data_IF_572475622180
#
_entry.id   IF_572475622180
#
_cell.length_a   1.000
_cell.length_b   1.000
_cell.length_c   1.000
_cell.angle_alpha   90.00
_cell.angle_beta   90.00
_cell.angle_gamma   90.00
#
_symmetry.space_group_name_H-M   'P 1'
#
loop_
_entity.id
_entity.type
_entity.pdbx_description
1 polymer ?
#
# COMPACT_ATOMS: atom_id res chain seq x y z
N UNK A 1 -18.87 -7.99 34.47
CA UNK A 1 -17.94 -7.18 34.10
C UNK A 1 -18.27 -6.38 33.42
N UNK A 2 -18.17 -6.39 32.09
CA UNK A 2 -18.50 -5.38 30.62
C UNK A 2 -20.25 -4.83 30.56
N UNK A 3 -20.88 -5.73 30.94
CA UNK A 3 -22.40 -5.02 31.31
C UNK A 3 -22.52 -4.23 32.37
N UNK A 4 -22.17 -4.57 33.59
CA UNK A 4 -21.55 -3.77 34.76
C UNK A 4 -21.46 -2.36 34.50
N UNK A 5 -19.92 -2.33 33.45
CA UNK A 5 -19.53 -1.00 33.33
C UNK A 5 -20.68 -0.43 32.56
N UNK A 6 -21.04 -0.91 31.43
CA UNK A 6 -21.73 -0.51 31.21
C UNK A 6 -23.13 0.15 31.80
N UNK A 7 -23.70 -0.02 32.14
CA UNK A 7 -24.85 0.40 33.40
C UNK A 7 -24.15 1.51 34.53
N UNK A 8 -22.93 1.09 34.54
CA UNK A 8 -22.17 2.74 35.64
C UNK A 8 -21.99 3.61 35.13
N UNK A 9 -21.97 3.46 33.36
CA UNK A 9 -21.67 4.26 32.42
C UNK A 9 -22.88 5.32 31.71
N UNK A 10 -23.52 4.62 31.51
CA UNK A 10 -25.06 4.74 31.61
C UNK A 10 -25.46 5.85 32.57
N UNK A 11 -25.20 5.65 33.70
CA UNK A 11 -25.58 6.67 34.76
C UNK A 11 -24.71 8.34 33.96
N UNK A 12 -23.86 7.79 33.94
CA UNK A 12 -22.80 9.61 33.39
C UNK A 12 -23.57 9.81 32.06
N UNK A 13 -24.14 9.54 31.38
CA UNK A 13 -24.82 9.46 29.98
C UNK A 13 -24.82 9.09 28.72
N UNK A 14 -23.44 8.50 28.84
CA UNK A 14 -22.55 7.31 28.25
C UNK A 14 -23.16 6.16 27.81
N UNK A 15 -23.98 6.21 26.66
CA UNK A 15 -24.52 4.87 25.89
C UNK A 15 -23.34 4.44 25.60
N UNK A 16 -22.81 2.94 25.86
CA UNK A 16 -21.89 2.16 25.28
C UNK A 16 -22.17 0.95 24.16
N UNK A 17 -22.36 0.95 23.50
CA UNK A 17 -22.90 -0.11 22.67
C UNK A 17 -22.63 -1.66 22.75
N UNK A 18 -23.39 -2.81 23.00
CA UNK A 18 -22.71 -3.93 23.68
C UNK A 18 -22.23 -4.42 22.96
N UNK A 19 -21.10 -5.65 23.15
CA UNK A 19 -19.91 -6.01 22.82
C UNK A 19 -20.14 -6.80 21.45
N UNK A 20 -21.66 -7.71 21.55
CA UNK A 20 -22.21 -8.11 19.94
C UNK A 20 -22.23 -6.89 18.91
N UNK A 21 -22.79 -5.89 19.52
CA UNK A 21 -22.83 -5.06 17.99
C UNK A 21 -21.87 -4.19 17.73
N UNK A 22 -20.39 -4.48 18.67
CA UNK A 22 -19.14 -3.76 17.54
C UNK A 22 -18.83 -5.21 17.15
N UNK A 23 -19.12 -6.30 17.40
CA UNK A 23 -18.61 -7.72 16.91
C UNK A 23 -18.94 -7.70 15.30
N UNK A 24 -20.48 -7.62 15.46
CA UNK A 24 -21.17 -7.50 13.97
C UNK A 24 -20.96 -6.08 13.12
N UNK A 25 -20.62 -5.12 13.98
CA UNK A 25 -20.44 -3.98 12.69
C UNK A 25 -19.12 -3.90 12.14
N UNK A 26 -17.96 -4.72 13.18
CA UNK A 26 -16.46 -4.92 12.20
C UNK A 26 -17.04 -6.34 11.37
N UNK A 27 -17.37 -6.75 11.46
CA UNK A 27 -18.06 -8.38 10.32
C UNK A 27 -18.91 -7.72 9.38
N UNK A 28 -19.97 -6.50 9.51
CA UNK A 28 -20.17 -6.24 8.28
C UNK A 28 -19.31 -5.27 7.74
N UNK A 29 -18.86 -4.26 7.77
CA UNK A 29 -17.59 -3.87 7.73
C UNK A 29 -16.79 -4.79 6.93
N UNK A 30 -15.95 -5.70 7.67
CA UNK A 30 -14.86 -6.43 6.42
C UNK A 30 -15.88 -7.06 5.61
N UNK A 31 -17.04 -7.73 5.56
CA UNK A 31 -17.35 -8.32 4.67
C UNK A 31 -17.93 -7.12 3.50
N UNK A 32 -18.84 -6.07 3.66
CA UNK A 32 -18.52 -4.65 2.73
C UNK A 32 -17.39 -4.24 2.33
N UNK A 33 -16.10 -4.43 2.79
CA UNK A 33 -14.78 -4.02 1.88
C UNK A 33 -13.86 -5.20 1.62
N UNK A 34 -14.67 -6.62 1.71
CA UNK A 34 -13.71 -7.68 1.31
C UNK A 34 -12.55 -8.20 1.66
N UNK A 35 -12.64 -7.63 3.27
CA UNK A 35 -11.56 -7.72 3.92
C UNK A 35 -11.51 -9.87 4.83
N UNK A 36 -10.80 -10.71 5.20
CA UNK A 36 -10.71 -11.60 5.41
C UNK A 36 -9.60 -11.35 6.64
N UNK A 37 -10.48 -12.07 7.38
CA UNK A 37 -9.31 -12.66 8.58
C UNK A 37 -8.37 -13.67 8.92
N UNK A 38 -7.08 -13.60 8.55
CA UNK A 38 -6.33 -14.92 8.55
C UNK A 38 -5.76 -15.07 10.16
N UNK A 39 -5.67 -16.01 10.46
CA UNK A 39 -5.39 -16.70 11.73
C UNK A 39 -3.72 -17.31 11.78
N UNK A 40 -3.17 -16.72 12.57
CA UNK A 40 -1.37 -17.06 12.59
C UNK A 40 -1.36 -17.52 13.40
N UNK A 41 -0.23 -18.16 14.30
CA UNK A 41 -0.28 -18.73 15.54
C UNK A 41 1.23 -17.58 15.72
N UNK A 42 1.15 -17.36 17.19
CA UNK A 42 2.61 -16.71 17.45
C UNK A 42 3.29 -17.92 17.89
N UNK A 43 4.96 -17.71 18.00
CA UNK A 43 6.19 -18.35 18.54
C UNK A 43 5.51 -18.98 19.95
N UNK A 44 4.81 -18.54 20.53
CA UNK A 44 4.45 -18.98 21.64
C UNK A 44 3.41 -19.70 21.60
N UNK A 45 2.55 -20.29 20.37
CA UNK A 45 1.92 -21.05 20.64
C UNK A 45 0.43 -20.13 20.71
N UNK A 46 0.26 -19.06 20.43
CA UNK A 46 -0.90 -18.35 20.87
C UNK A 46 -1.21 -17.93 20.00
N UNK A 47 -3.06 -18.28 19.47
CA UNK A 47 -3.88 -17.56 18.16
C UNK A 47 -3.79 -16.58 18.18
N UNK A 48 -3.67 -15.67 17.04
CA UNK A 48 -3.67 -14.47 16.80
C UNK A 48 -4.14 -14.36 15.42
N UNK A 49 -5.35 -12.72 14.83
CA UNK A 49 -6.08 -12.78 14.20
C UNK A 49 -5.53 -11.22 13.65
N UNK A 50 -5.91 -11.56 12.27
CA UNK A 50 -5.02 -10.03 11.47
C UNK A 50 -5.68 -9.58 10.72
N UNK A 51 -6.02 -9.01 9.69
CA UNK A 51 -6.67 -8.19 8.37
C UNK A 51 -5.30 -8.98 7.11
N UNK A 52 -5.68 -9.42 6.32
CA UNK A 52 -4.08 -9.96 5.15
C UNK A 52 -3.90 -7.93 4.74
N UNK A 53 -2.41 -8.14 4.77
CA UNK A 53 -1.89 -6.56 4.54
C UNK A 53 -1.98 -6.86 3.17
N UNK A 54 -1.66 -7.58 2.31
CA UNK A 54 -2.16 -7.46 0.61
C UNK A 54 -2.98 -6.80 0.12
N UNK A 55 -4.52 -7.01 0.83
CA UNK A 55 -5.19 -6.69 0.61
C UNK A 55 -5.83 -5.05 1.12
N UNK A 56 -5.06 -4.59 2.30
CA UNK A 56 -4.97 -3.40 2.54
C UNK A 56 -4.54 -2.39 1.70
N UNK A 57 -3.42 -2.70 1.29
CA UNK A 57 -2.36 -2.72 0.37
C UNK A 57 -3.09 -1.88 -1.13
N UNK A 58 -3.81 -2.95 -1.35
CA UNK A 58 -4.55 -3.16 -2.39
C UNK A 58 -5.46 -1.60 -2.44
N UNK A 59 -6.15 -2.13 -1.72
CA UNK A 59 -7.04 -0.83 -1.10
C UNK A 59 -6.53 0.58 -1.06
N UNK A 60 -5.58 0.84 -0.38
CA UNK A 60 -4.86 1.91 -0.21
C UNK A 60 -3.98 2.72 -1.92
N UNK A 61 -3.46 1.47 -2.55
CA UNK A 61 -2.77 1.71 -3.94
C UNK A 61 -3.89 2.31 -4.53
N UNK A 62 -5.46 1.37 -4.50
CA UNK A 62 -6.63 1.91 -5.60
C UNK A 62 -7.54 3.26 -5.10
N UNK A 63 -6.89 3.92 -4.12
CA UNK A 63 -7.74 5.10 -3.20
C UNK A 63 -7.43 6.24 -4.38
N UNK A 64 -8.01 7.00 -5.09
CA UNK A 64 -7.61 8.24 -5.08
C UNK A 64 -7.01 9.21 -4.26
N UNK A 65 -7.09 9.52 -3.52
CA UNK A 65 -6.98 10.41 -2.80
C UNK A 65 -5.53 10.12 -2.08
N UNK A 66 -4.73 9.07 -2.02
CA UNK A 66 -3.73 8.34 -1.77
C UNK A 66 -3.00 8.30 -3.09
N UNK A 67 -3.42 7.48 -4.04
CA UNK A 67 -2.66 7.56 -5.25
C UNK A 67 -1.84 8.28 -5.54
N UNK A 68 -2.03 10.19 -5.77
CA UNK A 68 -1.15 11.22 -6.32
C UNK A 68 0.01 11.18 -5.25
N UNK A 69 0.18 11.10 -4.08
CA UNK A 69 1.15 11.05 -3.11
C UNK A 69 1.74 10.11 -3.30
N UNK A 70 1.59 9.02 -3.95
CA UNK A 70 2.82 7.32 -3.93
C UNK A 70 3.33 7.66 -4.97
N UNK A 71 4.85 7.37 -4.61
CA UNK A 71 6.21 7.18 -5.55
C UNK A 71 5.74 6.10 -6.20
N UNK A 72 5.66 6.06 -7.31
CA UNK A 72 5.79 4.49 -7.99
C UNK A 72 7.22 4.15 -8.66
N UNK A 73 8.25 5.21 -9.07
CA UNK A 73 9.18 5.19 -9.86
C UNK A 73 10.22 5.85 -8.93
N UNK A 74 11.49 5.03 -8.73
CA UNK A 74 12.84 5.58 -8.02
C UNK A 74 13.16 6.73 -8.67
N UNK A 75 13.68 7.94 -7.86
CA UNK A 75 14.35 8.80 -8.31
C UNK A 75 15.97 9.17 -7.81
N UNK A 76 15.95 9.59 -8.80
CA UNK A 76 17.82 10.20 -9.28
C UNK A 76 17.82 11.38 -8.69
N UNK A 77 18.62 11.36 -7.09
CA UNK A 77 19.22 13.21 -6.36
C UNK A 77 20.70 12.80 -6.33
N UNK A 78 20.97 12.05 -7.09
CA UNK A 78 22.85 12.10 -6.92
C UNK A 78 23.37 12.46 -5.51
N UNK A 79 22.38 11.63 -4.69
CA UNK A 79 23.04 11.87 -3.21
C UNK A 79 22.68 12.75 -2.26
N UNK A 80 21.85 14.19 -3.25
CA UNK A 80 22.11 14.76 -2.70
C UNK A 80 20.57 14.92 -1.45
N UNK A 81 20.08 15.70 -0.60
CA UNK A 81 18.55 15.92 -0.01
C UNK A 81 17.72 15.16 -0.11
N UNK A 82 18.34 13.79 0.42
CA UNK A 82 17.52 12.41 0.31
C UNK A 82 16.51 12.47 1.56
N UNK A 83 15.15 12.57 1.32
CA UNK A 83 14.24 13.04 2.06
C UNK A 83 12.75 11.71 2.14
N UNK A 84 12.87 10.97 0.88
CA UNK A 84 12.32 9.65 0.67
C UNK A 84 12.51 8.47 0.19
N UNK A 85 11.97 7.45 0.18
CA UNK A 85 12.54 5.93 0.03
C UNK A 85 12.72 6.06 -1.40
N UNK A 86 11.93 6.73 -2.22
CA UNK A 86 11.77 6.98 -3.76
C UNK A 86 13.49 7.37 -3.99
N UNK A 87 13.97 7.88 -3.15
CA UNK A 87 15.59 8.38 -3.58
C UNK A 87 16.42 7.34 -3.32
N UNK A 88 16.02 6.51 -2.41
CA UNK A 88 17.38 5.71 -1.56
C UNK A 88 18.20 4.72 -2.55
N UNK A 89 19.15 4.54 -2.55
CA UNK A 89 19.88 3.76 -3.15
C UNK A 89 19.69 2.09 -3.49
N UNK A 90 18.91 1.98 -2.90
CA UNK A 90 18.14 0.45 -2.37
C UNK A 90 17.07 0.31 -3.60
N UNK A 91 16.36 1.28 -3.69
CA UNK A 91 15.69 1.05 -4.15
C UNK A 91 16.14 1.22 -6.19
N UNK A 92 16.60 2.32 -6.45
CA UNK A 92 17.57 2.62 -7.61
C UNK A 92 18.27 1.68 -8.22
N UNK A 93 18.99 0.51 -6.90
CA UNK A 93 20.22 -0.09 -7.98
C UNK A 93 20.12 -1.78 -7.15
N UNK A 94 19.71 -1.67 -6.00
CA UNK A 94 19.78 -3.05 -5.29
C UNK A 94 18.45 -3.76 -5.62
N UNK A 95 17.04 -3.27 -5.79
CA UNK A 95 16.38 -4.12 -6.22
C UNK A 95 16.48 -4.82 -7.42
N UNK A 96 16.16 -6.49 -7.65
CA UNK A 96 16.11 -6.78 -8.94
C UNK A 96 15.32 -6.78 -9.70
N UNK A 97 15.73 -6.97 -11.08
CA UNK A 97 14.71 -6.14 -12.36
C UNK A 97 12.96 -6.80 -12.25
N UNK A 98 12.79 -7.96 -11.58
CA UNK A 98 11.70 -8.47 -11.67
C UNK A 98 10.59 -7.70 -10.42
N UNK A 99 11.57 -7.19 -9.16
CA UNK A 99 10.84 -6.08 -8.44
C UNK A 99 10.92 -4.83 -9.24
N UNK A 100 11.25 -3.86 -10.33
CA UNK A 100 11.83 -2.86 -10.47
C UNK A 100 10.38 -2.32 -11.47
N UNK A 101 9.85 -1.51 -11.10
CA UNK A 101 9.11 -0.75 -12.39
C UNK A 101 9.32 -1.12 -13.64
N UNK A 102 8.10 -2.12 -14.66
CA UNK A 102 7.98 -3.23 -15.36
C UNK A 102 7.62 -2.27 -16.70
N UNK A 103 6.68 -0.99 -16.45
CA UNK A 103 6.13 -0.31 -17.03
C UNK A 103 5.99 1.42 -16.42
N UNK A 104 6.08 2.09 -17.37
CA UNK A 104 5.95 3.56 -17.43
C UNK A 104 5.23 4.25 -18.52
N UNK A 105 3.95 5.24 -17.64
CA UNK A 105 2.96 5.84 -18.23
C UNK A 105 3.88 6.89 -19.04
N UNK A 106 3.60 7.78 -19.86
CA UNK A 106 3.69 9.00 -20.43
C UNK A 106 2.89 9.46 -21.73
N UNK A 107 2.66 10.40 -21.99
CA UNK A 107 0.81 11.08 -22.32
C UNK A 107 0.52 9.60 -22.83
N UNK A 108 -0.37 9.26 -22.19
CA UNK A 108 -1.08 8.27 -22.01
C UNK A 108 -0.37 7.03 -22.75
N UNK A 109 0.50 7.17 -23.16
CA UNK A 109 1.33 5.87 -23.88
C UNK A 109 2.52 5.17 -23.04
N UNK A 110 1.78 4.10 -22.73
CA UNK A 110 2.39 2.87 -21.80
C UNK A 110 3.58 2.31 -22.78
N UNK A 111 4.90 2.08 -21.63
CA UNK A 111 6.50 1.63 -22.09
C UNK A 111 6.75 0.79 -21.36
N UNK A 112 7.21 -0.44 -22.01
CA UNK A 112 7.65 -1.42 -21.27
C UNK A 112 8.86 -2.19 -21.43
N UNK A 113 9.39 -2.40 -20.69
CA UNK A 113 11.02 -2.89 -20.29
C UNK A 113 10.91 -3.97 -20.86
N UNK A 114 12.39 -4.01 -21.80
CA UNK A 114 12.66 -5.49 -23.09
C UNK A 114 11.81 -5.35 -24.23
N UNK A 115 10.82 -4.05 -24.58
CA UNK A 115 10.35 -3.78 -25.70
C UNK A 115 10.64 -2.72 -26.45
N UNK A 116 11.11 -2.85 -27.66
CA UNK A 116 11.31 -1.78 -28.83
C UNK A 116 10.55 -0.76 -28.81
N UNK A 117 11.08 0.37 -28.43
CA UNK A 117 10.66 2.01 -28.14
C UNK A 117 11.19 3.01 -29.11
N UNK A 118 10.25 3.78 -30.14
CA UNK A 118 11.01 4.71 -30.99
C UNK A 118 10.81 5.75 -30.18
N UNK A 119 12.26 6.56 -29.70
CA UNK A 119 12.79 7.77 -28.98
C UNK A 119 12.14 8.96 -30.37
N UNK A 120 11.96 10.25 -29.93
CA UNK A 120 11.58 11.44 -30.62
C UNK A 120 12.84 11.42 -31.82
N UNK A 121 14.04 11.30 -31.26
CA UNK A 121 14.88 11.31 -32.62
C UNK A 121 14.68 10.22 -33.92
N UNK A 122 14.16 9.54 -33.68
CA UNK A 122 13.60 8.10 -34.64
C UNK A 122 14.57 6.75 -34.23
N UNK A 123 15.59 7.16 -33.37
CA UNK A 123 16.30 6.04 -32.87
C UNK A 123 15.02 4.97 -32.46
N UNK A 124 15.54 3.76 -32.62
CA UNK A 124 14.76 2.18 -31.69
C UNK A 124 16.02 2.10 -30.32
N UNK A 125 15.23 2.44 -29.32
CA UNK A 125 15.83 1.30 -28.26
C UNK A 125 15.20 0.71 -27.34
N UNK A 126 15.95 -0.42 -26.37
CA UNK A 126 15.49 -1.12 -25.81
C UNK A 126 15.09 -0.51 -24.02
N UNK A 127 14.05 0.12 -23.57
CA UNK A 127 14.23 0.38 -22.02
C UNK A 127 14.30 -1.13 -21.14
N UNK A 128 15.33 -0.67 -20.56
CA UNK A 128 15.67 -2.03 -18.95
C UNK A 128 15.62 -1.41 -17.80
N UNK A 129 15.55 0.04 -17.62
CA UNK A 129 14.95 0.56 -16.51
C UNK A 129 14.10 1.82 -16.38
N UNK A 130 13.87 1.81 -15.71
CA UNK A 130 13.04 3.46 -15.49
C UNK A 130 13.09 3.94 -14.10
N UNK A 131 13.50 5.35 -14.38
CA UNK A 131 13.46 6.13 -12.99
C UNK A 131 13.03 7.70 -13.63
N UNK A 132 13.01 8.62 -12.70
CA UNK A 132 12.64 9.79 -12.22
C UNK A 132 13.70 10.64 -12.26
N UNK A 133 14.43 11.56 -12.99
CA UNK A 133 15.90 12.39 -13.14
C UNK A 133 14.74 13.65 -12.38
N UNK A 134 15.23 14.20 -11.28
CA UNK A 134 14.71 15.48 -10.58
C UNK A 134 16.05 16.51 -11.07
N UNK A 135 15.52 17.37 -11.99
CA UNK A 135 16.05 18.42 -12.21
C UNK A 135 16.37 19.61 -11.01
#
# INVERSE_FOLDING_TARGET
>A
MYSQLCLILSLTGLELPHWNTIRNTSENIRNLLGFHVVENESIWGNKCYSVSIPQILAQEIANPYVHPHLDFYPEETNGRNVYKMSQSKKWKEELGPHQRVQMAVRNDKHFYIFEPTQLKSRKIIIPLYFFKMNN
#
